data_IF_167414074177
#
_entry.id   IF_167414074177
#
_cell.length_a   1.000
_cell.length_b   1.000
_cell.length_c   1.000
_cell.angle_alpha   90.00
_cell.angle_beta   90.00
_cell.angle_gamma   90.00
#
_symmetry.space_group_name_H-M   'P 1'
#
loop_
_entity.id
_entity.type
_entity.pdbx_description
1 polymer ?
#
# COMPACT_ATOMS: atom_id res chain seq x y z
N UNK A 1 -2.33 45.30 9.99
CA UNK A 1 -2.55 43.64 9.42
C UNK A 1 -3.00 43.04 10.63
N UNK A 2 -3.00 43.33 12.11
CA UNK A 2 -3.88 42.35 12.72
C UNK A 2 -5.42 42.09 12.75
N UNK A 3 -6.18 42.64 11.40
CA UNK A 3 -7.49 42.00 11.66
C UNK A 3 -8.32 40.21 11.05
N UNK A 4 -6.70 40.21 9.95
CA UNK A 4 -7.13 39.23 9.12
C UNK A 4 -6.55 37.70 10.40
N UNK A 5 -5.99 37.56 11.39
CA UNK A 5 -5.85 35.93 11.71
C UNK A 5 -7.25 36.77 12.77
N UNK A 6 -7.59 37.28 13.40
CA UNK A 6 -9.04 37.65 14.49
C UNK A 6 -10.27 36.93 13.10
N UNK A 7 -10.03 37.05 11.93
CA UNK A 7 -11.25 36.57 11.27
C UNK A 7 -11.20 35.03 11.14
N UNK A 8 -9.78 34.48 10.85
CA UNK A 8 -9.48 33.24 10.42
C UNK A 8 -9.76 32.29 12.06
N UNK A 9 -9.29 33.13 12.95
CA UNK A 9 -9.53 32.61 13.99
C UNK A 9 -11.24 32.53 14.09
N UNK A 10 -11.79 33.69 13.99
CA UNK A 10 -13.57 33.18 13.84
C UNK A 10 -14.23 32.67 12.98
N UNK A 11 -13.74 32.64 11.51
CA UNK A 11 -13.84 31.33 10.46
C UNK A 11 -14.14 29.80 11.26
N UNK A 12 -12.74 29.57 12.16
CA UNK A 12 -12.31 28.05 12.78
C UNK A 12 -13.34 27.76 13.96
N UNK A 13 -13.38 28.93 14.76
CA UNK A 13 -14.96 28.92 15.75
C UNK A 13 -15.99 28.63 15.40
N UNK A 14 -16.36 29.27 14.25
CA UNK A 14 -17.00 29.16 13.66
C UNK A 14 -17.66 27.64 13.01
N UNK A 15 -16.82 27.01 12.77
CA UNK A 15 -16.95 26.00 12.50
C UNK A 15 -16.73 25.55 10.60
N UNK A 16 -16.11 27.01 9.90
CA UNK A 16 -15.92 27.20 8.55
C UNK A 16 -14.57 26.75 8.39
N UNK A 17 -14.11 25.47 8.76
CA UNK A 17 -12.70 25.45 8.55
C UNK A 17 -11.88 25.43 7.30
N UNK A 18 -13.03 25.08 6.21
CA UNK A 18 -12.66 25.23 5.19
C UNK A 18 -12.20 26.22 3.96
N UNK A 19 -13.19 27.05 4.58
CA UNK A 19 -12.83 28.88 4.47
C UNK A 19 -12.13 29.37 4.67
N UNK A 20 -11.78 29.13 6.19
CA UNK A 20 -10.60 29.88 6.74
C UNK A 20 -8.98 29.10 6.60
N UNK A 21 -9.41 27.68 5.87
CA UNK A 21 -7.66 27.53 5.18
C UNK A 21 -7.87 28.00 3.63
N UNK A 22 -8.72 27.87 3.06
CA UNK A 22 -9.13 28.97 1.45
C UNK A 22 -8.09 29.94 1.95
N UNK A 23 -8.77 31.27 3.00
CA UNK A 23 -8.02 31.99 3.25
C UNK A 23 -6.99 32.64 3.31
N UNK A 24 -6.25 31.25 4.28
CA UNK A 24 -4.74 30.96 4.88
C UNK A 24 -3.86 30.86 3.47
N UNK A 25 -4.42 30.13 2.47
CA UNK A 25 -3.94 29.84 1.21
C UNK A 25 -3.50 31.03 0.15
N UNK A 26 -4.56 31.55 0.24
CA UNK A 26 -5.41 33.01 -0.26
C UNK A 26 -4.27 33.84 0.17
N UNK A 27 -4.38 33.77 1.71
CA UNK A 27 -3.07 34.95 1.84
C UNK A 27 -1.48 34.70 1.71
N UNK A 28 -1.28 33.40 2.15
CA UNK A 28 0.09 32.82 1.47
C UNK A 28 0.21 33.06 -0.38
N UNK A 29 -1.15 32.87 -0.85
CA UNK A 29 -0.56 33.67 -2.25
C UNK A 29 -0.23 34.71 -2.84
N UNK A 30 -0.99 35.74 -2.35
CA UNK A 30 -0.64 36.97 -2.03
C UNK A 30 0.42 37.76 -1.19
N UNK A 31 1.39 36.96 0.04
CA UNK A 31 2.01 37.41 0.34
C UNK A 31 3.32 37.26 -0.27
N UNK A 32 3.34 37.73 -1.56
CA UNK A 32 4.83 38.23 -2.70
C UNK A 32 5.09 37.34 -3.67
N UNK A 33 4.30 37.81 -4.75
CA UNK A 33 4.53 37.05 -6.29
C UNK A 33 5.92 37.82 -6.28
N UNK A 34 6.72 38.75 -5.56
CA UNK A 34 7.63 39.99 -6.65
C UNK A 34 9.14 39.82 -5.85
N UNK A 35 8.65 39.37 -4.28
CA UNK A 35 10.19 39.11 -3.27
C UNK A 35 10.46 37.98 -3.65
N UNK A 36 11.88 37.55 -3.53
CA UNK A 36 12.91 35.90 -3.53
C UNK A 36 12.17 35.16 -2.96
N UNK A 37 10.89 35.13 -2.06
CA UNK A 37 10.45 34.59 -1.11
C UNK A 37 10.10 33.09 -1.89
N UNK A 38 10.01 32.98 -2.74
CA UNK A 38 9.39 31.52 -3.28
C UNK A 38 10.75 30.59 -3.36
N UNK A 39 12.13 30.89 -3.29
CA UNK A 39 12.94 29.68 -2.75
C UNK A 39 13.34 29.63 -0.92
N UNK A 40 12.45 30.58 0.23
CA UNK A 40 11.96 30.42 1.49
C UNK A 40 11.68 28.94 1.91
N UNK A 41 10.48 28.76 1.15
CA UNK A 41 9.54 27.80 1.38
C UNK A 41 9.88 26.51 0.24
N UNK A 42 10.66 26.11 -0.66
CA UNK A 42 11.16 25.48 -1.50
C UNK A 42 11.28 24.21 -0.98
N UNK A 43 12.12 24.11 0.31
CA UNK A 43 12.49 23.10 1.19
C UNK A 43 10.95 22.51 1.85
N UNK A 44 10.08 23.31 2.11
CA UNK A 44 8.60 22.64 2.96
C UNK A 44 7.85 21.71 1.15
N UNK A 45 7.50 22.71 0.74
CA UNK A 45 6.91 22.09 -0.73
C UNK A 45 7.66 21.10 -1.12
N UNK A 46 8.79 20.80 -1.49
CA UNK A 46 9.24 19.45 -1.89
C UNK A 46 9.25 18.48 -0.73
N UNK A 47 9.57 18.67 0.76
CA UNK A 47 8.88 17.66 1.86
C UNK A 47 7.50 17.48 1.58
N UNK A 48 7.06 18.03 1.73
CA UNK A 48 5.59 18.07 1.40
C UNK A 48 5.18 17.18 0.30
N UNK A 49 5.66 17.33 -0.81
CA UNK A 49 5.03 16.64 -2.21
C UNK A 49 5.94 15.25 -2.03
N UNK A 50 7.09 15.14 -1.92
CA UNK A 50 7.49 13.86 -1.01
C UNK A 50 7.32 12.64 -0.01
N UNK A 51 6.76 13.62 0.93
CA UNK A 51 5.99 12.68 1.88
C UNK A 51 4.82 12.55 1.36
N UNK A 52 3.76 12.68 0.64
CA UNK A 52 2.69 12.85 0.18
C UNK A 52 2.77 11.73 -0.88
N UNK A 53 3.80 11.67 -2.15
CA UNK A 53 4.21 10.60 -2.50
C UNK A 53 4.27 9.46 -1.63
N UNK A 54 5.29 9.42 -1.11
CA UNK A 54 5.96 8.23 -0.65
C UNK A 54 4.58 7.37 0.14
N UNK A 55 3.69 8.36 1.03
CA UNK A 55 2.35 7.79 1.41
C UNK A 55 1.44 7.87 0.69
N UNK A 56 1.00 7.94 -0.90
CA UNK A 56 0.27 7.47 -1.71
C UNK A 56 0.94 5.71 -1.92
N UNK A 57 1.88 6.14 -1.61
CA UNK A 57 2.62 4.31 -2.50
C UNK A 57 2.33 3.34 -1.52
N UNK A 58 2.47 4.11 -0.27
CA UNK A 58 2.05 3.10 1.22
C UNK A 58 0.80 2.70 0.92
N UNK A 59 -0.36 3.29 0.93
CA UNK A 59 -1.65 3.20 0.82
C UNK A 59 -1.83 2.16 -0.33
N UNK A 60 -1.15 2.33 -1.62
CA UNK A 60 -1.47 1.62 -2.95
C UNK A 60 -0.77 0.57 -2.53
N UNK A 61 0.37 -0.40 -1.67
CA UNK A 61 0.86 -1.40 -1.34
C UNK A 61 -0.20 -1.95 -0.33
N UNK A 62 -0.76 -0.85 0.36
CA UNK A 62 -1.52 -1.91 1.70
C UNK A 62 -2.79 -2.55 1.11
N UNK A 63 -3.66 -1.53 -0.31
CA UNK A 63 -4.40 -2.01 -0.74
C UNK A 63 -4.40 -3.34 -1.80
N UNK A 64 -3.03 -3.48 -2.34
CA UNK A 64 -2.26 -4.79 -2.92
C UNK A 64 -2.40 -5.64 -1.70
N UNK A 65 -1.63 -5.84 -0.79
CA UNK A 65 -2.09 -6.52 0.16
C UNK A 65 -3.07 -7.35 0.86
N UNK A 66 -4.07 -6.58 0.82
CA UNK A 66 -5.39 -6.64 0.84
C UNK A 66 -6.78 -7.14 -0.07
N UNK A 67 -5.73 -6.90 -1.47
CA UNK A 67 -6.36 -7.74 -2.44
C UNK A 67 -5.88 -9.32 -2.44
N UNK A 68 -4.56 -9.45 -2.34
CA UNK A 68 -3.63 -10.75 -2.67
C UNK A 68 -4.19 -11.32 -1.15
N UNK A 69 -3.95 -11.05 -0.24
CA UNK A 69 -4.99 -11.68 1.02
C UNK A 69 -6.55 -11.93 1.01
N UNK A 70 -7.29 -11.32 -0.32
CA UNK A 70 -8.49 -11.69 0.12
C UNK A 70 -9.00 -12.30 -0.71
N UNK A 71 -7.71 -12.68 -1.83
CA UNK A 71 -8.08 -14.05 -3.40
C UNK A 71 -7.44 -15.03 -2.74
N UNK A 72 -6.41 -15.28 -2.00
CA UNK A 72 -5.98 -16.22 -1.66
C UNK A 72 -6.97 -17.18 -1.09
N UNK A 73 -8.07 -16.86 0.00
CA UNK A 73 -8.72 -17.87 0.51
C UNK A 73 -10.13 -18.23 -1.14
N UNK A 74 -10.45 -17.01 -1.54
CA UNK A 74 -10.82 -17.31 -2.41
C UNK A 74 -10.50 -18.38 -3.85
N UNK A 75 -9.22 -18.72 -3.67
CA UNK A 75 -8.79 -19.60 -5.06
C UNK A 75 -8.61 -20.66 -4.43
N UNK A 76 -8.17 -20.33 -2.83
CA UNK A 76 -7.95 -22.34 -2.41
C UNK A 76 -9.14 -22.61 -2.38
N UNK A 77 -10.50 -21.77 -2.01
CA UNK A 77 -12.30 -21.84 -2.18
C UNK A 77 -12.65 -22.70 -3.49
N UNK A 78 -12.10 -22.20 -3.94
CA UNK A 78 -13.34 -22.36 -5.91
C UNK A 78 -12.27 -23.25 -6.79
N UNK A 79 -10.81 -23.18 -6.37
CA UNK A 79 -9.79 -23.58 -7.47
C UNK A 79 -9.78 -22.46 -8.79
N UNK A 80 -10.86 -21.90 -8.85
CA UNK A 80 -10.71 -20.68 -10.26
C UNK A 80 -9.99 -19.34 -10.00
N UNK A 81 -8.91 -19.07 -10.39
CA UNK A 81 -7.85 -17.86 -10.65
C UNK A 81 -8.92 -16.84 -10.90
N UNK A 82 -9.05 -16.23 -9.75
CA UNK A 82 -9.57 -14.97 -10.20
C UNK A 82 -9.48 -13.81 -11.48
N UNK A 83 -10.19 -13.63 -12.22
CA UNK A 83 -10.93 -13.31 -13.71
C UNK A 83 -9.67 -11.88 -13.59
N UNK A 84 -9.43 -11.18 -12.35
CA UNK A 84 -9.15 -10.17 -12.40
C UNK A 84 -7.41 -10.15 -12.13
N UNK A 85 -6.64 -11.32 -11.90
CA UNK A 85 -5.05 -11.64 -11.70
C UNK A 85 -4.66 -11.35 -12.57
N UNK A 86 -4.00 -9.99 -13.17
CA UNK A 86 -3.18 -10.19 -14.34
C UNK A 86 -1.70 -11.45 -13.50
N UNK A 87 -1.17 -11.89 -14.16
CA UNK A 87 -0.24 -12.64 -13.19
C UNK A 87 0.73 -11.54 -13.81
N UNK A 88 1.70 -10.84 -13.26
CA UNK A 88 2.96 -10.47 -13.25
C UNK A 88 3.22 -10.04 -14.38
N UNK A 89 3.43 -8.51 -15.45
CA UNK A 89 3.48 -7.94 -16.47
C UNK A 89 4.65 -9.03 -17.34
N UNK A 90 5.62 -10.30 -16.74
CA UNK A 90 6.30 -10.54 -17.63
C UNK A 90 6.22 -11.65 -18.93
N UNK A 91 4.53 -11.61 -19.21
CA UNK A 91 3.78 -12.37 -20.40
C UNK A 91 3.38 -11.27 -21.32
N UNK A 92 3.30 -9.97 -20.95
CA UNK A 92 2.97 -9.31 -21.96
C UNK A 92 3.25 -9.12 -23.78
N UNK A 93 4.62 -10.04 -23.82
CA UNK A 93 4.63 -10.17 -25.32
C UNK A 93 4.51 -11.65 -25.94
N UNK A 94 3.64 -12.75 -25.19
CA UNK A 94 3.42 -13.72 -25.85
C UNK A 94 1.58 -14.06 -25.25
N UNK A 95 1.33 -14.25 -26.71
CA UNK A 95 -0.39 -14.86 -26.84
C UNK A 95 -0.82 -15.41 -25.44
N UNK A 96 -2.17 -14.61 -24.78
CA UNK A 96 -2.70 -15.09 -23.57
C UNK A 96 -3.06 -16.88 -23.92
N UNK A 97 -1.95 -17.42 -23.61
CA UNK A 97 -2.13 -18.85 -23.36
C UNK A 97 -3.51 -19.05 -22.47
N UNK A 98 -4.39 -19.29 -23.76
CA UNK A 98 -5.70 -19.50 -22.67
C UNK A 98 -6.13 -20.54 -21.94
N UNK A 99 -6.38 -19.87 -21.05
CA UNK A 99 -6.23 -20.03 -19.48
C UNK A 99 -5.67 -21.69 -19.31
N UNK A 100 -4.42 -21.69 -19.09
CA UNK A 100 -3.33 -22.73 -19.14
C UNK A 100 -3.77 -23.29 -17.82
N UNK A 101 -4.00 -24.41 -17.75
CA UNK A 101 -4.05 -25.10 -16.42
C UNK A 101 -2.81 -24.28 -15.34
N UNK A 102 -2.65 -23.31 -14.60
CA UNK A 102 -1.92 -23.48 -13.77
C UNK A 102 -1.98 -23.97 -12.34
N UNK A 103 -0.99 -25.40 -12.10
CA UNK A 103 -1.47 -26.25 -11.13
C UNK A 103 -1.57 -24.84 -9.73
N UNK A 104 -2.87 -25.60 -8.97
CA UNK A 104 -3.24 -24.84 -7.75
C UNK A 104 -1.67 -24.42 -6.87
N UNK A 105 -0.89 -25.30 -6.69
CA UNK A 105 0.35 -25.67 -6.30
C UNK A 105 1.34 -23.67 -6.95
N UNK A 106 1.34 -23.85 -7.78
CA UNK A 106 2.01 -22.88 -8.87
C UNK A 106 1.90 -21.42 -8.47
N UNK A 107 0.37 -21.25 -8.68
CA UNK A 107 -0.27 -20.20 -8.36
C UNK A 107 -0.28 -19.85 -6.86
N UNK A 108 -0.43 -20.87 -6.28
CA UNK A 108 -0.41 -20.18 -4.60
C UNK A 108 1.22 -19.88 -3.86
N UNK A 109 2.01 -21.03 -4.29
CA UNK A 109 3.15 -20.29 -4.46
C UNK A 109 3.48 -18.82 -4.86
N UNK A 110 3.10 -18.70 -6.12
CA UNK A 110 3.37 -17.06 -6.54
C UNK A 110 2.85 -16.12 -5.84
N UNK A 111 1.72 -16.53 -5.36
CA UNK A 111 0.64 -15.66 -5.04
C UNK A 111 1.86 -15.33 -3.47
N UNK A 112 1.85 -16.10 -2.66
CA UNK A 112 2.82 -15.83 -1.37
C UNK A 112 4.48 -15.36 -1.76
N UNK A 113 4.93 -15.61 -2.54
CA UNK A 113 5.98 -14.67 -2.65
C UNK A 113 5.97 -13.78 -3.49
N UNK A 114 4.60 -12.94 -4.13
CA UNK A 114 4.06 -11.64 -3.92
C UNK A 114 3.68 -10.93 -3.10
N UNK A 115 3.15 -11.53 -2.18
CA UNK A 115 2.78 -11.36 -0.87
C UNK A 115 4.11 -11.10 -0.01
N UNK A 116 5.34 -11.86 -0.03
CA UNK A 116 6.23 -11.47 0.98
C UNK A 116 7.04 -10.21 0.47
N UNK A 117 7.05 -10.13 -0.92
CA UNK A 117 7.62 -8.79 -1.70
C UNK A 117 6.79 -7.41 -1.09
N UNK A 118 5.35 -7.53 -1.41
CA UNK A 118 4.91 -6.32 -1.19
C UNK A 118 4.79 -6.02 0.61
N UNK A 119 4.88 -6.98 1.32
CA UNK A 119 4.83 -6.82 2.55
C UNK A 119 6.49 -5.97 3.33
N UNK A 120 7.24 -6.10 2.39
CA UNK A 120 8.41 -6.12 2.97
C UNK A 120 8.77 -4.99 1.86
N UNK A 121 8.45 -4.59 0.80
CA UNK A 121 8.39 -3.02 0.51
C UNK A 121 7.23 -2.14 1.13
N UNK A 122 6.68 -2.59 1.98
CA UNK A 122 5.25 -1.63 2.80
C UNK A 122 6.26 -1.04 3.84
N UNK A 123 7.08 -1.93 4.22
CA UNK A 123 7.66 -1.89 5.81
C UNK A 123 8.67 -0.87 5.88
N UNK A 124 9.59 -1.51 4.44
CA UNK A 124 10.36 0.00 4.01
C UNK A 124 9.78 1.13 3.90
N UNK A 125 8.58 1.42 2.97
CA UNK A 125 8.28 2.87 2.66
C UNK A 125 7.33 3.14 4.39
N UNK A 126 7.17 2.07 5.74
CA UNK A 126 6.67 2.89 6.56
C UNK A 126 8.20 3.38 7.20
N UNK A 127 9.25 2.80 7.29
CA UNK A 127 10.09 3.17 8.15
C UNK A 127 10.82 4.36 7.22
N UNK A 128 10.70 4.82 6.04
CA UNK A 128 10.96 5.42 5.24
C UNK A 128 10.01 6.70 5.46
N UNK A 129 8.87 6.53 5.79
CA UNK A 129 7.58 8.03 5.89
C UNK A 129 8.27 8.20 7.67
N UNK A 130 7.93 7.55 8.42
CA UNK A 130 8.90 7.94 10.33
C UNK A 130 9.67 8.37 9.68
N UNK A 131 11.18 8.22 8.89
CA UNK A 131 12.32 8.83 9.00
C UNK A 131 12.10 10.29 8.23
N UNK A 132 10.95 10.66 7.23
CA UNK A 132 10.81 11.35 6.84
C UNK A 132 9.79 12.72 7.79
N UNK A 133 9.16 11.94 8.58
CA UNK A 133 8.26 12.77 9.59
C UNK A 133 9.33 13.33 10.55
N UNK A 134 10.53 12.75 11.28
CA UNK A 134 11.18 12.64 11.77
C UNK A 134 12.19 14.14 11.37
N UNK A 135 12.36 13.86 10.41
CA UNK A 135 13.61 15.27 9.34
C UNK A 135 12.41 16.40 8.90
N UNK A 136 11.10 15.89 9.51
CA UNK A 136 10.79 17.53 8.77
C UNK A 136 10.96 18.87 8.87
N UNK A 137 11.49 19.52 8.21
CA UNK A 137 12.34 20.71 8.32
C UNK A 137 11.59 21.78 9.58
N UNK A 138 12.58 21.69 10.29
CA UNK A 138 12.37 22.53 11.80
C UNK A 138 12.56 23.81 11.34
N UNK A 139 14.08 24.16 10.75
CA UNK A 139 13.88 26.16 10.41
C UNK A 139 13.20 26.56 9.84
N UNK A 140 11.70 27.30 10.26
CA UNK A 140 10.57 27.39 9.72
C UNK A 140 8.83 26.95 10.29
N UNK A 141 8.79 27.85 11.17
CA UNK A 141 7.61 27.52 11.29
C UNK A 141 6.34 27.58 9.95
N UNK A 142 6.80 27.30 8.93
CA UNK A 142 5.94 27.67 8.10
C UNK A 142 4.91 27.16 7.93
N UNK A 143 4.02 28.33 7.28
CA UNK A 143 2.48 27.85 7.75
C UNK A 143 2.06 27.44 6.75
N UNK A 144 2.84 27.02 5.56
CA UNK A 144 2.44 25.65 4.77
C UNK A 144 2.45 24.38 5.68
N UNK A 145 3.66 24.05 6.29
CA UNK A 145 3.80 23.12 7.07
C UNK A 145 2.67 22.88 7.95
N UNK A 146 2.41 23.89 8.93
CA UNK A 146 1.45 23.57 9.67
C UNK A 146 0.11 24.03 9.09
N UNK A 147 -0.62 24.45 7.71
CA UNK A 147 -1.45 24.03 7.28
C UNK A 147 -1.50 22.41 6.44
N UNK A 148 -0.61 21.97 6.26
CA UNK A 148 -0.65 20.08 6.27
C UNK A 148 -0.41 19.73 7.18
N UNK A 149 0.29 19.76 8.40
CA UNK A 149 -0.62 19.48 10.02
C UNK A 149 -2.22 19.29 9.53
N UNK A 150 -2.27 20.44 10.05
CA UNK A 150 -3.46 20.51 10.36
C UNK A 150 -4.67 20.39 9.79
N UNK A 151 -4.54 19.91 8.77
CA UNK A 151 -5.28 19.13 7.91
C UNK A 151 -5.55 17.70 7.79
N UNK A 152 -4.71 17.03 8.38
CA UNK A 152 -4.18 16.03 8.81
C UNK A 152 -4.42 15.78 10.24
N UNK A 153 -4.58 16.51 11.03
CA UNK A 153 -5.37 16.21 12.64
C UNK A 153 -6.50 15.70 12.63
N UNK A 154 -6.77 14.73 13.37
CA UNK A 154 -8.61 14.24 13.47
C UNK A 154 -8.47 15.29 14.47
N UNK A 155 -10.21 15.63 14.30
CA UNK A 155 -10.59 16.63 14.91
C UNK A 155 -11.75 15.63 16.02
N UNK A 156 -11.99 15.82 17.42
CA UNK A 156 -12.66 14.86 18.49
C UNK A 156 -13.73 13.96 17.36
N UNK A 157 -13.79 13.05 17.39
CA UNK A 157 -14.32 11.77 16.67
C UNK A 157 -14.46 11.66 15.06
N UNK A 158 -13.59 12.79 14.82
CA UNK A 158 -14.38 12.75 13.07
C UNK A 158 -12.31 12.63 12.39
N UNK A 159 -12.74 12.40 11.16
CA UNK A 159 -12.06 11.50 10.34
C UNK A 159 -11.37 13.24 10.08
N UNK A 160 -9.71 13.20 9.63
CA UNK A 160 -8.76 14.25 8.82
C UNK A 160 -9.55 15.07 8.31
N UNK A 161 -9.47 16.43 7.76
CA UNK A 161 -10.34 16.99 6.81
C UNK A 161 -9.46 16.58 4.95
N UNK A 162 -8.35 16.19 5.34
CA UNK A 162 -7.60 15.77 3.94
C UNK A 162 -7.99 14.04 3.37
N UNK A 163 -8.80 13.13 4.55
CA UNK A 163 -9.70 12.04 4.44
C UNK A 163 -10.89 12.62 3.64
N UNK A 164 -11.68 13.47 4.35
CA UNK A 164 -12.89 14.04 3.96
C UNK A 164 -12.79 14.17 2.21
N UNK A 165 -11.75 15.18 1.99
CA UNK A 165 -11.14 15.49 0.61
C UNK A 165 -11.11 14.95 -0.31
N UNK A 166 -10.72 13.56 0.33
CA UNK A 166 -9.76 12.59 -0.64
C UNK A 166 -11.35 11.91 -1.08
N UNK A 167 -12.18 11.30 -0.17
CA UNK A 167 -13.29 11.16 -0.25
C UNK A 167 -14.33 11.81 -1.27
N UNK A 168 -14.16 12.41 -1.39
CA UNK A 168 -15.31 13.72 -2.24
C UNK A 168 -14.46 13.28 -3.80
N UNK A 169 -13.24 13.92 -3.91
CA UNK A 169 -12.58 13.31 -5.49
C UNK A 169 -12.82 11.59 -5.49
N UNK A 170 -12.51 10.79 -4.91
CA UNK A 170 -12.62 9.46 -4.99
C UNK A 170 -13.87 9.24 -5.41
N UNK A 171 -15.44 9.85 -4.69
CA UNK A 171 -16.77 9.66 -4.99
C UNK A 171 -16.55 10.00 -6.72
N UNK A 172 -15.98 11.33 -6.91
CA UNK A 172 -16.32 11.91 -8.37
C UNK A 172 -15.51 11.38 -9.23
N UNK A 173 -14.78 10.60 -8.99
CA UNK A 173 -13.94 9.89 -9.89
C UNK A 173 -14.41 8.35 -10.34
N UNK A 174 -15.83 7.80 -9.68
CA UNK A 174 -16.36 7.05 -9.86
C UNK A 174 -16.00 6.09 -8.77
N UNK A 175 -14.92 6.38 -8.18
CA UNK A 175 -14.44 5.48 -6.87
C UNK A 175 -15.09 4.46 -5.54
N UNK A 176 -14.26 4.28 -4.93
CA UNK A 176 -15.35 3.06 -4.04
C UNK A 176 -15.79 4.15 -3.24
N UNK A 177 -15.28 5.15 -2.89
CA UNK A 177 -16.00 6.15 -2.03
C UNK A 177 -17.35 6.65 -2.06
N UNK A 178 -17.98 6.40 -3.31
CA UNK A 178 -19.06 6.76 -4.06
C UNK A 178 -20.25 5.65 -3.79
N UNK A 179 -19.63 4.39 -3.81
CA UNK A 179 -20.35 3.17 -4.03
C UNK A 179 -21.06 3.05 -2.71
N UNK A 180 -21.61 1.52 -2.42
CA UNK A 180 -22.10 0.74 -1.28
C UNK A 180 -21.18 -0.04 -1.01
N UNK A 181 -20.53 -0.55 -1.38
CA UNK A 181 -18.92 -1.28 -0.51
C UNK A 181 -18.30 -0.49 0.27
N UNK A 182 -17.90 0.68 0.20
CA UNK A 182 -17.53 1.81 1.19
C UNK A 182 -15.72 0.95 1.82
N UNK A 183 -15.30 0.39 1.03
CA UNK A 183 -13.78 0.10 1.37
C UNK A 183 -12.75 0.62 2.27
N UNK A 184 -13.16 2.11 1.54
CA UNK A 184 -12.14 3.09 2.00
C UNK A 184 -12.32 3.62 3.42
N UNK A 185 -14.01 3.22 4.05
CA UNK A 185 -14.23 3.35 5.49
C UNK A 185 -13.56 2.64 6.52
N UNK A 186 -13.15 1.12 5.84
CA UNK A 186 -11.86 0.26 6.44
C UNK A 186 -11.20 0.63 6.62
N UNK A 187 -10.15 0.69 7.87
CA UNK A 187 -8.77 0.44 8.13
C UNK A 187 -8.25 -0.34 7.23
N UNK A 188 -7.09 0.08 6.38
CA UNK A 188 -6.42 -0.90 5.43
C UNK A 188 -4.76 -1.23 6.27
N UNK A 189 -4.90 -1.05 7.69
CA UNK A 189 -3.66 -1.67 8.80
C UNK A 189 -4.18 -0.88 9.87
N UNK A 190 -4.13 -1.89 11.26
CA UNK A 190 -3.90 -1.12 12.54
C UNK A 190 -3.05 -1.48 13.44
N UNK A 191 -2.90 -0.69 14.13
CA UNK A 191 -1.20 -0.39 14.75
C UNK A 191 -1.94 -0.19 16.41
N UNK A 192 -1.11 -0.78 17.39
CA UNK A 192 -1.11 0.31 18.71
C UNK A 192 -0.44 1.34 18.73
N UNK A 193 -0.98 2.37 19.38
CA UNK A 193 -0.38 3.87 19.06
C UNK A 193 0.60 3.53 20.92
N UNK A 194 2.06 3.18 21.18
CA UNK A 194 2.24 4.21 21.84
C UNK A 194 1.49 4.62 23.12
N UNK A 195 1.69 4.44 24.28
CA UNK A 195 1.23 5.38 25.28
C UNK A 195 2.76 5.42 26.39
N UNK A 196 2.73 7.09 26.81
CA UNK A 196 3.72 6.82 27.52
C UNK A 196 3.31 6.04 29.13
N UNK A 197 2.12 5.78 29.33
CA UNK A 197 1.43 5.47 30.43
C UNK A 197 1.27 3.99 30.16
N UNK A 198 2.13 3.16 31.00
CA UNK A 198 1.99 1.54 30.89
C UNK A 198 0.37 0.88 31.43
N UNK A 199 -0.27 1.79 32.03
CA UNK A 199 -1.30 1.27 32.47
C UNK A 199 -2.35 2.34 31.67
N UNK A 200 -2.35 2.77 30.31
CA UNK A 200 -3.32 3.25 29.36
C UNK A 200 -3.82 2.06 28.45
N UNK A 201 -4.85 1.84 28.14
CA UNK A 201 -5.25 0.89 27.35
C UNK A 201 -4.83 1.39 25.61
N UNK A 202 -4.05 0.48 25.07
CA UNK A 202 -3.61 0.78 23.84
C UNK A 202 -4.43 1.33 23.10
N UNK A 203 -4.41 2.65 22.59
CA UNK A 203 -5.39 3.07 21.35
C UNK A 203 -5.01 2.11 20.71
N UNK A 204 -6.22 1.41 19.50
CA UNK A 204 -5.78 0.83 17.98
C UNK A 204 -5.98 2.25 16.99
N UNK A 205 -5.17 2.32 16.09
CA UNK A 205 -5.15 3.36 15.23
C UNK A 205 -5.29 2.66 14.14
N UNK A 206 -6.00 3.37 13.20
CA UNK A 206 -6.09 2.46 11.99
C UNK A 206 -5.58 3.60 10.86
N UNK A 207 -4.61 3.08 9.78
CA UNK A 207 -4.43 3.71 8.31
C UNK A 207 -5.44 3.30 7.77
N UNK A 208 -5.71 4.56 7.37
CA UNK A 208 -7.09 4.79 6.00
C UNK A 208 -6.60 5.44 4.61
N UNK A 209 -7.26 4.93 3.30
CA UNK A 209 -6.79 5.26 2.86
C UNK A 209 -7.58 5.06 0.87
N UNK A 210 -7.88 6.23 0.17
CA UNK A 210 -8.53 5.99 -0.61
C UNK A 210 -8.37 5.65 -1.80
N UNK A 211 -9.48 4.90 -2.99
CA UNK A 211 -8.85 3.80 -3.84
C UNK A 211 -7.57 4.61 -4.72
N UNK A 212 -6.42 3.37 -4.63
CA UNK A 212 -5.76 3.73 -5.86
C UNK A 212 -6.01 2.66 -6.56
N UNK A 213 -5.18 2.29 -8.34
CA UNK A 213 -5.30 1.44 -9.22
C UNK A 213 -5.03 0.14 -8.12
N UNK A 214 -4.87 -0.19 -7.07
CA UNK A 214 -4.36 -1.05 -6.43
C UNK A 214 -5.77 -1.55 -5.77
N UNK A 215 -6.74 -1.21 -5.34
CA UNK A 215 -7.93 -1.29 -4.96
C UNK A 215 -8.93 -2.37 -5.49
N UNK A 216 -8.70 -3.90 -4.77
CA UNK A 216 -9.21 -4.95 -5.83
C UNK A 216 -11.15 -4.79 -5.88
N UNK A 217 -11.46 -3.56 -4.67
CA UNK A 217 -12.57 -3.28 -5.03
C UNK A 217 -13.30 -2.72 -6.42
N UNK A 218 -12.50 -1.85 -6.62
CA UNK A 218 -12.50 -0.93 -7.68
C UNK A 218 -11.85 -1.64 -9.04
N UNK A 219 -11.47 -2.60 -9.26
CA UNK A 219 -10.58 -3.22 -10.08
C UNK A 219 -11.33 -4.14 -10.18
N UNK A 220 -12.36 -4.96 -9.44
CA UNK A 220 -13.62 -6.01 -9.80
C UNK A 220 -14.62 -5.03 -10.51
N UNK A 221 -14.77 -3.45 -10.24
CA UNK A 221 -16.19 -2.93 -10.95
C UNK A 221 -15.93 -2.76 -12.48
N UNK A 222 -14.35 -2.51 -12.40
CA UNK A 222 -13.86 -1.61 -14.02
C UNK A 222 -13.77 -3.05 -14.85
N UNK A 223 -13.38 -4.13 -14.40
CA UNK A 223 -13.65 -5.31 -14.76
C UNK A 223 -12.23 -5.47 -14.75
N UNK A 224 -11.06 -4.86 -14.60
CA UNK A 224 -9.84 -4.71 -15.15
C UNK A 224 -8.96 -4.33 -13.95
N UNK A 225 -7.87 -4.88 -13.93
CA UNK A 225 -6.61 -4.43 -13.04
C UNK A 225 -5.53 -3.64 -14.15
N UNK A 226 -5.34 -2.75 -13.46
CA UNK A 226 -4.08 -2.14 -13.58
C UNK A 226 -3.56 -1.76 -12.99
N UNK A 227 -1.92 -2.06 -12.22
CA UNK A 227 -1.16 -2.05 -11.13
C UNK A 227 -0.83 -0.44 -11.53
N UNK A 228 -0.59 0.50 -10.35
CA UNK A 228 0.04 1.27 -9.95
C UNK A 228 1.86 0.86 -10.72
N UNK A 229 1.92 1.97 -11.62
CA UNK A 229 3.14 1.85 -12.66
C UNK A 229 4.28 2.13 -11.47
N UNK A 230 4.55 2.72 -10.57
CA UNK A 230 5.73 3.11 -9.75
C UNK A 230 5.67 1.94 -8.91
N UNK A 231 4.80 1.26 -8.49
CA UNK A 231 4.89 0.00 -7.63
C UNK A 231 5.29 -1.30 -8.68
N UNK A 232 4.75 -1.14 -9.76
CA UNK A 232 5.22 -2.44 -10.60
C UNK A 232 6.74 -2.11 -10.84
N UNK A 233 7.46 -0.94 -11.01
CA UNK A 233 8.53 -0.60 -11.00
C UNK A 233 9.88 -1.57 -10.13
N UNK A 234 9.55 -0.97 -8.66
CA UNK A 234 9.96 -1.03 -7.53
C UNK A 234 10.03 -2.25 -7.37
N UNK A 235 8.47 -3.44 -7.56
CA UNK A 235 8.19 -4.73 -7.42
C UNK A 235 8.98 -5.53 -8.44
N UNK A 236 9.40 -4.95 -9.52
CA UNK A 236 10.11 -6.18 -10.61
C UNK A 236 11.63 -5.51 -10.44
N UNK A 237 12.09 -4.76 -9.76
CA UNK A 237 13.20 -4.46 -9.04
C UNK A 237 13.72 -5.31 -7.87
N UNK A 238 12.88 -5.47 -7.40
CA UNK A 238 13.30 -6.55 -6.25
C UNK A 238 13.46 -8.47 -6.54
N UNK A 239 12.29 -8.29 -7.86
CA UNK A 239 12.15 -9.80 -8.23
C UNK A 239 13.44 -9.78 -9.01
N UNK A 240 14.00 -8.98 -9.93
CA UNK A 240 15.49 -8.64 -10.63
C UNK A 240 16.77 -9.10 -9.57
N UNK A 241 16.27 -8.83 -8.73
CA UNK A 241 17.78 -9.16 -8.00
C UNK A 241 17.38 -10.27 -7.05
N UNK A 242 16.54 -10.87 -6.92
CA UNK A 242 15.93 -11.95 -5.90
C UNK A 242 16.15 -13.22 -7.13
N UNK A 243 16.24 -12.99 -8.08
CA UNK A 243 16.07 -14.26 -9.19
C UNK A 243 17.90 -14.15 -9.57
N UNK A 244 18.52 -13.39 -9.26
CA UNK A 244 20.07 -13.11 -9.40
C UNK A 244 20.27 -13.94 -8.48
N UNK A 245 20.33 -13.67 -7.09
CA UNK A 245 20.33 -14.39 -6.04
C UNK A 245 20.30 -15.95 -6.09
N UNK A 246 19.59 -16.82 -6.60
CA UNK A 246 18.51 -17.88 -6.58
C UNK A 246 19.33 -18.91 -8.00
N UNK A 247 20.20 -17.98 -8.84
CA UNK A 247 20.54 -18.71 -10.19
C UNK A 247 22.30 -19.05 -9.73
N UNK A 248 22.43 -18.80 -8.12
CA UNK A 248 24.01 -19.16 -7.72
C UNK A 248 24.33 -20.44 -7.36
N UNK A 249 23.15 -21.03 -7.23
CA UNK A 249 22.57 -22.16 -6.52
C UNK A 249 22.78 -23.58 -7.80
N UNK A 250 23.38 -23.42 -8.32
CA UNK A 250 23.47 -24.17 -9.61
C UNK A 250 23.92 -25.85 -8.58
N UNK A 251 22.96 -26.85 -9.03
CA UNK A 251 22.79 -27.79 -8.44
C UNK A 251 23.94 -28.46 -8.26
N UNK A 252 25.00 -29.03 -7.21
CA UNK A 252 25.59 -29.80 -6.74
C UNK A 252 25.91 -31.26 -8.06
N UNK A 253 26.74 -31.07 -9.04
CA UNK A 253 26.64 -31.83 -10.43
C UNK A 253 26.59 -33.37 -9.67
N UNK A 254 25.93 -33.99 -10.08
CA UNK A 254 25.15 -35.31 -9.92
C UNK A 254 25.82 -36.01 -10.92
N UNK A 255 27.57 -36.23 -10.63
CA UNK A 255 28.02 -37.32 -11.29
C UNK A 255 27.46 -38.27 -10.31
N UNK A 256 27.00 -39.63 -11.39
CA UNK A 256 26.65 -41.08 -11.65
C UNK A 256 28.21 -41.46 -10.52
N UNK A 257 27.61 -41.88 -9.81
CA UNK A 257 28.72 -43.20 -9.41
C UNK A 257 27.92 -44.25 -8.18
N UNK A 258 26.75 -44.33 -8.00
CA UNK A 258 26.88 -45.85 -7.48
C UNK A 258 25.66 -46.67 -8.51
N UNK A 259 26.88 -47.35 -9.25
CA UNK A 259 26.91 -48.66 -10.37
C UNK A 259 27.19 -49.23 -8.57
N UNK A 260 26.07 -50.94 -8.42
CA UNK A 260 26.81 -52.13 -7.85
C UNK A 260 26.09 -52.17 -5.90
N UNK A 261 25.21 -53.23 -6.48
CA UNK A 261 25.01 -53.57 -5.12
C UNK A 261 23.42 -54.55 -5.68
N UNK A 262 23.27 -55.72 -6.31
CA UNK A 262 22.34 -56.45 -6.33
C UNK A 262 23.08 -57.19 -4.78
N UNK A 263 21.74 -57.56 -3.90
CA UNK A 263 21.33 -58.80 -3.90
C UNK A 263 20.42 -59.17 -2.46
N UNK A 264 19.05 -60.20 -3.06
CA UNK A 264 18.70 -60.64 -1.53
C UNK A 264 17.59 -60.32 -0.96
N UNK A 265 16.18 -59.65 -1.59
CA UNK A 265 15.04 -60.31 -0.39
C UNK A 265 14.18 -61.32 -1.17
N UNK A 266 13.88 -62.29 -0.55
CA UNK A 266 13.15 -63.27 -0.98
C UNK A 266 11.56 -63.17 -0.81
N UNK A 267 11.00 -63.74 -1.92
CA UNK A 267 9.78 -64.09 -1.92
C UNK A 267 8.87 -64.18 -0.32
N UNK A 268 8.00 -64.63 -0.82
CA UNK A 268 7.08 -65.04 1.10
C UNK A 268 5.63 -64.41 0.35
N UNK A 269 5.05 -64.97 -0.57
CA UNK A 269 3.62 -65.67 -0.66
C UNK A 269 3.19 -67.02 -0.19
N UNK A 270 1.81 -66.81 0.87
CA UNK A 270 1.36 -68.59 1.03
C UNK A 270 0.78 -67.85 2.56
N UNK A 271 -0.38 -68.15 2.92
CA UNK A 271 -1.65 -68.90 2.68
C UNK A 271 -2.41 -68.22 4.04
N UNK A 272 -3.75 -68.47 4.06
CA UNK A 272 -4.79 -69.18 4.50
C UNK A 272 -5.17 -68.07 5.75
N UNK A 273 -6.00 -67.98 6.52
CA UNK A 273 -7.76 -68.15 6.48
C UNK A 273 -8.14 -69.11 7.69
N UNK A 274 -8.76 -69.13 8.15
CA UNK A 274 -9.20 -69.62 9.85
C UNK A 274 -8.98 -69.27 10.86
N UNK A 275 -9.32 -68.65 12.18
CA UNK A 275 -10.19 -69.29 12.96
C UNK A 275 -11.71 -67.64 13.54
#
# INVERSE_FOLDING_TARGET
MCCCFWFEALLECLGFHRTARSLRLWQLGFYDPRAGDAAKYKPEIQWIKGYERKERNEIALLQRIHRLEREQPQFMATGMIPTIVTLPPRAIGKKRPGVSKYSVTKYSGALEKELKIVRELCDRVQKSLARMYSDQPRKGRGLRLREWQKIREPRANEMPMLWMDGRKACALAGGCCGRMCRCCDSPLRTYFEPSDDPYELRKVVGIYGHCTNECGCCARHNGHYRPDFHLEELISEIFRRADVENDVWDEPDGSDDTSSAQTLFEQHTFDKANE
#
